data_IF_270584322830
#
_entry.id   IF_270584322830
#
_cell.length_a   1.000
_cell.length_b   1.000
_cell.length_c   1.000
_cell.angle_alpha   90.00
_cell.angle_beta   90.00
_cell.angle_gamma   90.00
#
_symmetry.space_group_name_H-M   'P 1'
#
loop_
_entity.id
_entity.type
_entity.pdbx_description
1 polymer ?
#
# COMPACT_ATOMS: atom_id res chain seq x y z
N UNK A 1 8.99 6.96 18.38
CA UNK A 1 8.82 6.12 18.57
C UNK A 1 9.87 5.41 17.25
N UNK A 2 9.41 5.79 15.60
CA UNK A 2 11.11 5.17 15.26
C UNK A 2 12.10 6.17 15.16
N UNK A 3 12.18 7.25 16.02
CA UNK A 3 13.60 8.02 16.57
C UNK A 3 13.74 7.37 17.56
N UNK A 4 13.35 6.66 18.20
CA UNK A 4 14.61 5.20 19.17
C UNK A 4 15.12 4.33 18.44
N UNK A 5 14.89 3.92 17.05
CA UNK A 5 15.55 3.28 16.56
C UNK A 5 17.23 3.87 15.80
N UNK A 6 18.12 3.25 16.54
CA UNK A 6 19.69 3.74 15.98
C UNK A 6 20.26 3.24 14.68
N UNK A 7 19.36 2.93 13.94
CA UNK A 7 19.38 2.01 12.56
C UNK A 7 18.58 2.43 11.63
N UNK A 8 19.45 3.05 10.43
CA UNK A 8 18.98 3.90 9.06
C UNK A 8 18.32 2.19 8.44
N UNK A 9 16.88 2.23 8.69
CA UNK A 9 15.84 1.32 7.60
C UNK A 9 15.32 2.00 6.54
N UNK A 10 15.77 1.82 5.21
CA UNK A 10 15.36 2.08 3.97
C UNK A 10 13.67 2.16 4.30
N UNK A 11 13.31 3.09 3.62
CA UNK A 11 11.51 2.99 3.41
C UNK A 11 11.25 3.56 5.23
N UNK A 12 11.75 3.02 5.99
CA UNK A 12 11.53 3.18 7.51
C UNK A 12 11.55 5.15 8.06
N UNK A 13 13.17 4.63 8.69
CA UNK A 13 13.46 5.63 9.29
C UNK A 13 14.35 6.57 7.96
N UNK A 14 14.84 5.81 6.71
CA UNK A 14 15.25 6.78 5.60
C UNK A 14 14.18 6.68 4.52
N UNK A 15 13.63 7.71 4.03
CA UNK A 15 12.38 7.98 2.96
C UNK A 15 12.97 6.85 1.86
N UNK A 16 12.40 6.43 1.09
CA UNK A 16 12.55 5.98 -0.29
C UNK A 16 11.88 7.17 -1.39
N UNK A 17 12.76 6.95 -2.40
CA UNK A 17 12.66 8.34 -3.17
C UNK A 17 11.83 7.60 -4.67
N UNK A 18 11.06 8.06 -5.05
CA UNK A 18 10.39 7.47 -6.77
C UNK A 18 10.08 8.69 -7.79
N UNK A 19 10.87 7.93 -8.83
CA UNK A 19 10.62 8.70 -10.00
C UNK A 19 9.73 7.75 -11.11
N UNK A 20 8.86 8.20 -11.70
CA UNK A 20 8.01 7.88 -12.47
C UNK A 20 7.43 8.59 -13.59
N UNK A 21 7.46 7.83 -14.77
CA UNK A 21 6.84 8.26 -16.13
C UNK A 21 5.48 7.87 -16.39
N UNK A 22 4.78 8.31 -17.58
CA UNK A 22 3.44 8.08 -18.14
C UNK A 22 3.50 6.59 -18.61
N UNK A 23 2.24 6.28 -17.54
CA UNK A 23 1.78 4.95 -17.04
C UNK A 23 2.57 4.19 -16.11
N UNK A 24 3.47 4.52 -15.43
CA UNK A 24 4.34 3.64 -14.52
C UNK A 24 3.57 3.85 -12.96
N UNK A 25 3.06 2.63 -12.73
CA UNK A 25 1.82 2.07 -11.74
C UNK A 25 2.99 1.41 -10.64
N UNK A 26 2.20 1.64 -9.73
CA UNK A 26 2.09 0.41 -9.03
C UNK A 26 0.69 -0.74 -8.56
N UNK A 27 0.91 -2.07 -8.76
CA UNK A 27 0.25 -2.83 -8.24
C UNK A 27 -0.63 -2.74 -7.01
N UNK A 28 -1.63 -3.72 -6.67
CA UNK A 28 -2.02 -3.27 -5.49
C UNK A 28 -1.53 -3.94 -4.66
N UNK A 29 -0.95 -3.08 -3.45
CA UNK A 29 0.40 -2.98 -2.36
C UNK A 29 -1.00 -2.86 -0.56
N UNK A 30 -0.07 -3.86 0.69
CA UNK A 30 -0.54 -3.29 1.48
C UNK A 30 0.79 -3.19 2.30
N UNK A 31 1.47 -2.70 3.54
CA UNK A 31 2.41 -2.86 4.30
C UNK A 31 2.01 -4.16 5.03
N UNK A 32 3.29 -5.19 5.04
CA UNK A 32 3.00 -6.37 5.74
C UNK A 32 3.12 -5.87 7.25
N UNK A 33 3.08 -4.98 7.75
CA UNK A 33 3.95 -5.00 9.15
C UNK A 33 2.74 -3.58 9.62
N UNK A 34 1.50 -3.32 8.66
CA UNK A 34 0.38 -3.06 9.23
C UNK A 34 0.91 -0.94 9.54
N UNK A 35 2.07 -1.32 9.62
CA UNK A 35 2.88 0.64 9.49
C UNK A 35 1.60 1.51 8.52
N UNK A 36 1.37 2.78 8.85
CA UNK A 36 0.93 3.70 8.31
C UNK A 36 1.99 4.22 7.94
N UNK A 37 2.00 4.71 6.17
CA UNK A 37 3.23 5.85 5.39
C UNK A 37 2.32 7.10 4.85
N UNK A 38 3.30 7.92 4.23
CA UNK A 38 2.76 9.07 3.49
C UNK A 38 3.55 9.22 2.46
N UNK A 39 3.31 9.55 1.34
CA UNK A 39 3.81 10.06 0.23
C UNK A 39 3.78 11.39 0.06
N UNK A 40 5.09 12.19 -0.41
CA UNK A 40 4.64 13.59 -1.04
C UNK A 40 5.11 13.34 -2.41
N UNK A 41 4.62 14.24 -3.18
CA UNK A 41 4.80 14.32 -4.47
C UNK A 41 5.55 15.55 -4.93
N UNK A 42 6.99 15.86 -4.66
CA UNK A 42 7.65 16.92 -5.22
C UNK A 42 7.54 17.60 -6.33
N UNK A 43 6.93 17.01 -7.75
CA UNK A 43 7.38 17.24 -9.01
C UNK A 43 6.50 16.91 -9.97
N UNK A 44 6.46 17.21 -10.95
CA UNK A 44 6.23 16.63 -12.33
C UNK A 44 4.38 16.87 -12.77
N UNK A 45 4.53 15.43 -13.20
CA UNK A 45 2.64 14.94 -13.48
C UNK A 45 1.84 14.68 -12.38
N UNK A 46 0.38 14.79 -12.31
CA UNK A 46 -0.24 14.22 -11.25
C UNK A 46 -0.28 12.39 -10.71
N UNK A 47 -0.71 12.07 -9.69
CA UNK A 47 -0.07 11.27 -10.04
C UNK A 47 -1.96 10.22 -8.94
N UNK A 48 -2.21 9.43 -9.62
CA UNK A 48 -3.79 8.97 -9.39
C UNK A 48 -3.05 7.96 -8.54
N UNK A 49 -4.38 7.89 -7.65
CA UNK A 49 -4.13 6.99 -6.23
C UNK A 49 -5.60 6.13 -6.36
N UNK A 50 -5.74 4.98 -6.04
CA UNK A 50 -6.58 4.16 -5.65
C UNK A 50 -6.72 3.25 -3.77
N UNK A 51 -7.88 3.13 -3.42
CA UNK A 51 -7.60 3.13 -1.79
C UNK A 51 -8.68 1.50 -1.45
N UNK A 52 -8.04 0.86 -1.04
CA UNK A 52 -9.16 -0.11 -0.40
C UNK A 52 -9.00 0.19 1.10
N UNK A 53 -10.05 0.12 1.98
CA UNK A 53 -9.92 0.24 3.28
C UNK A 53 -9.79 -0.97 4.12
N UNK A 54 -9.22 -1.58 5.49
CA UNK A 54 -8.93 -2.82 5.86
C UNK A 54 -10.71 -3.44 5.66
N UNK A 55 -11.63 -3.13 5.91
CA UNK A 55 -12.79 -3.31 6.24
C UNK A 55 -13.28 -4.33 4.87
N UNK A 56 -12.48 -3.84 3.66
CA UNK A 56 -12.96 -4.44 2.40
C UNK A 56 -12.23 -5.24 1.93
N UNK A 57 -11.04 -5.57 2.75
CA UNK A 57 -9.25 -6.82 2.47
C UNK A 57 -10.48 -8.24 2.18
N UNK A 58 -11.28 -8.67 2.88
CA UNK A 58 -11.54 -10.06 2.47
C UNK A 58 -12.86 -9.95 1.07
N UNK A 59 -12.92 -9.41 1.19
CA UNK A 59 -14.08 -8.85 -0.16
C UNK A 59 -13.29 -8.70 -1.49
N UNK A 60 -11.88 -7.94 -1.34
CA UNK A 60 -10.88 -7.95 -2.35
C UNK A 60 -10.12 -9.26 -2.60
N UNK A 61 -9.51 -9.54 -1.25
CA UNK A 61 -9.10 -11.09 -1.42
C UNK A 61 -9.73 -12.30 -2.78
N UNK A 62 -11.20 -12.71 -2.20
CA UNK A 62 -12.36 -13.13 -2.43
C UNK A 62 -12.17 -12.87 -3.78
N UNK A 63 -12.22 -11.88 -4.37
CA UNK A 63 -12.12 -11.31 -5.77
C UNK A 63 -10.59 -11.26 -6.61
N UNK A 64 -9.60 -10.88 -5.58
CA UNK A 64 -8.50 -11.69 -6.14
C UNK A 64 -8.26 -13.04 -6.75
N UNK A 65 -9.34 -13.74 -5.50
CA UNK A 65 -8.87 -15.28 -5.61
C UNK A 65 -9.88 -15.72 -7.09
N UNK A 66 -11.10 -15.08 -6.93
CA UNK A 66 -11.75 -15.63 -7.98
C UNK A 66 -11.11 -15.15 -9.77
N UNK A 67 -10.33 -14.36 -9.72
CA UNK A 67 -9.90 -14.00 -10.97
C UNK A 67 -8.12 -14.36 -11.28
N UNK A 68 -7.40 -14.59 -10.60
CA UNK A 68 -5.93 -14.39 -10.31
C UNK A 68 -5.67 -15.92 -9.17
N UNK A 69 -6.62 -17.17 -9.26
CA UNK A 69 -5.99 -17.93 -8.22
C UNK A 69 -5.01 -18.66 -7.74
N UNK A 70 -4.25 -18.54 -8.42
CA UNK A 70 -3.09 -18.80 -8.76
C UNK A 70 -1.73 -17.94 -8.11
N UNK A 71 -2.14 -16.73 -8.00
CA UNK A 71 -1.37 -16.11 -7.05
C UNK A 71 -1.84 -15.67 -5.76
N UNK A 72 -3.04 -16.19 -5.79
CA UNK A 72 -3.40 -15.99 -3.96
C UNK A 72 -3.34 -17.49 -3.57
N UNK A 73 -2.53 -18.25 -3.92
CA UNK A 73 -2.35 -19.73 -3.17
C UNK A 73 -1.83 -19.99 -1.87
N UNK A 74 -1.58 -18.44 -1.29
CA UNK A 74 -1.46 -18.52 0.03
C UNK A 74 -2.52 -17.80 1.14
N UNK A 75 -2.71 -18.78 2.15
CA UNK A 75 -3.12 -18.87 3.29
C UNK A 75 -2.87 -17.90 4.53
N UNK A 76 -1.58 -17.51 4.21
CA UNK A 76 -0.89 -16.53 4.69
C UNK A 76 -1.49 -14.67 5.15
N UNK A 77 -1.41 -14.07 5.62
CA UNK A 77 -1.52 -12.89 6.64
C UNK A 77 -1.25 -12.05 4.79
N UNK A 78 0.08 -12.53 4.29
CA UNK A 78 0.70 -12.08 2.93
C UNK A 78 0.28 -12.59 1.47
N UNK A 79 -1.27 -12.70 1.50
CA UNK A 79 -1.48 -13.26 0.54
C UNK A 79 -1.41 -12.88 -0.89
N UNK A 80 -1.34 -11.12 -1.32
CA UNK A 80 -0.67 -10.68 -2.41
C UNK A 80 0.58 -10.08 -2.12
N UNK A 81 1.79 -10.48 -2.77
CA UNK A 81 3.10 -10.11 -2.72
C UNK A 81 2.96 -8.56 -3.37
N UNK A 82 4.08 -7.32 -2.93
CA UNK A 82 3.79 -6.33 -3.99
C UNK A 82 3.76 -7.03 -5.65
N UNK A 83 3.73 -6.14 -6.35
CA UNK A 83 4.24 -6.04 -7.88
C UNK A 83 3.16 -7.33 -8.48
N UNK A 84 2.73 -7.57 -8.16
CA UNK A 84 2.13 -9.53 -8.26
C UNK A 84 1.03 -8.77 -9.69
N UNK A 85 -0.16 -8.61 -9.17
CA UNK A 85 -0.87 -8.33 -9.90
C UNK A 85 -2.48 -6.55 -9.89
N UNK A 86 -1.78 -6.30 -11.15
CA UNK A 86 -3.21 -5.27 -11.37
C UNK A 86 -4.55 -5.19 -11.86
N UNK A 87 -5.14 -4.82 -11.01
CA UNK A 87 -6.60 -5.31 -11.23
C UNK A 87 -6.98 -3.75 -11.20
N UNK A 88 -7.93 -3.49 -12.30
CA UNK A 88 -9.06 -2.56 -12.64
C UNK A 88 -9.47 -1.86 -11.68
N UNK A 89 -9.89 -0.82 -11.23
CA UNK A 89 -10.71 -0.17 -10.19
C UNK A 89 -12.55 -0.42 -10.82
N UNK A 90 -12.02 -0.76 -11.45
CA UNK A 90 -14.00 -0.55 -12.36
C UNK A 90 -14.27 -2.37 -11.60
N UNK A 91 -13.28 -3.32 -12.37
CA UNK A 91 -13.38 -4.76 -11.79
C UNK A 91 -13.99 -4.57 -10.86
N UNK A 92 -13.27 -3.99 -9.68
CA UNK A 92 -13.41 -4.19 -8.18
C UNK A 92 -14.89 -3.82 -7.93
N UNK A 93 -14.94 -2.63 -8.01
CA UNK A 93 -16.33 -2.26 -7.85
C UNK A 93 -17.32 -3.19 -8.30
N UNK A 94 -17.34 -3.59 -9.46
CA UNK A 94 -18.20 -4.64 -10.21
C UNK A 94 -18.63 -5.70 -8.98
N UNK A 95 -17.46 -6.16 -8.15
CA UNK A 95 -17.22 -7.53 -7.55
C UNK A 95 -18.08 -6.70 -6.23
N UNK A 96 -18.11 -6.23 -5.89
CA UNK A 96 -18.76 -5.37 -4.93
C UNK A 96 -17.72 -4.97 -3.38
N UNK A 97 -16.10 -4.68 -3.79
CA UNK A 97 -15.56 -4.02 -3.36
C UNK A 97 -15.47 -2.18 -3.58
N UNK A 98 -15.73 -1.70 -2.31
CA UNK A 98 -15.56 -0.24 -2.26
C UNK A 98 -14.55 0.25 -1.86
N UNK A 99 -13.73 1.58 -2.73
CA UNK A 99 -12.57 1.92 -2.75
C UNK A 99 -12.65 3.48 -3.31
N UNK A 100 -11.42 4.41 -2.81
CA UNK A 100 -11.90 5.45 -3.18
C UNK A 100 -10.09 5.69 -4.11
N UNK A 101 -10.76 7.02 -5.06
CA UNK A 101 -9.90 7.48 -5.96
C UNK A 101 -9.50 8.80 -5.14
N UNK A 102 -8.40 9.08 -5.31
CA UNK A 102 -7.86 10.35 -5.50
C UNK A 102 -6.36 10.56 -6.49
N UNK A 103 -6.81 12.53 -6.76
CA UNK A 103 -5.38 12.23 -7.76
C UNK A 103 -4.45 13.61 -6.51
N UNK A 104 -3.54 13.15 -6.94
CA UNK A 104 -2.43 13.60 -5.89
C UNK A 104 -1.64 15.05 -6.90
N UNK A 105 -1.87 16.23 -7.03
CA UNK A 105 -0.72 17.09 -7.60
C UNK A 105 0.63 17.55 -6.92
N UNK A 106 1.65 17.45 -7.81
CA UNK A 106 3.02 18.52 -6.77
C UNK A 106 2.57 19.32 -5.70
N UNK A 107 3.45 18.85 -5.12
CA UNK A 107 3.28 19.94 -3.24
C UNK A 107 2.05 19.23 -2.29
N UNK A 108 1.83 17.84 -2.80
CA UNK A 108 0.41 17.39 -1.86
C UNK A 108 1.22 15.99 -1.14
N UNK A 109 0.41 15.43 -0.31
CA UNK A 109 0.65 14.71 0.42
C UNK A 109 -0.42 13.85 0.44
N UNK A 110 -0.54 12.06 0.18
CA UNK A 110 -1.25 11.30 0.55
C UNK A 110 -0.59 10.28 1.80
N UNK A 111 -1.58 10.09 2.66
CA UNK A 111 -1.64 9.41 3.57
C UNK A 111 -2.35 8.18 3.56
N UNK A 112 -1.56 7.20 3.63
CA UNK A 112 -2.33 5.84 3.60
C UNK A 112 -2.27 5.76 5.21
N UNK A 113 -3.55 4.57 5.19
CA UNK A 113 -3.83 4.12 6.92
C UNK A 113 -3.39 2.77 6.88
N UNK A 114 -2.76 2.27 8.34
CA UNK A 114 -2.65 1.13 8.60
C UNK A 114 -3.80 -0.13 7.53
N UNK A 115 -2.87 -1.04 7.01
CA UNK A 115 -4.08 -2.13 6.54
C UNK A 115 -4.42 -1.76 5.11
N UNK A 116 -4.53 -0.40 4.54
CA UNK A 116 -5.36 -0.50 3.33
C UNK A 116 -4.23 -1.26 2.13
N UNK A 117 -5.37 -1.54 1.38
CA UNK A 117 -4.79 -2.00 0.07
C UNK A 117 -4.08 -0.14 -0.92
N UNK A 118 -3.09 -0.20 -1.54
CA UNK A 118 -3.14 0.60 -2.43
C UNK A 118 -2.83 0.48 -4.09
N UNK A 119 -3.12 1.08 -4.98
CA UNK A 119 -2.60 1.48 -6.11
C UNK A 119 -2.41 2.28 -6.90
N UNK A 120 -1.26 2.90 -7.22
CA UNK A 120 -1.33 4.35 -8.02
C UNK A 120 -0.94 3.82 -9.61
N UNK A 121 -0.91 4.80 -10.24
CA UNK A 121 -0.66 5.27 -11.61
C UNK A 121 -0.26 6.93 -11.66
N UNK A 122 0.80 7.03 -12.51
CA UNK A 122 1.25 7.92 -13.22
C UNK A 122 0.94 9.01 -14.13
N UNK A 123 0.64 9.89 -13.92
CA UNK A 123 0.08 10.77 -15.77
C UNK A 123 0.91 11.13 -16.79
N UNK A 124 2.53 11.10 -16.20
CA UNK A 124 3.69 11.60 -16.74
C UNK A 124 4.78 11.19 -15.97
N UNK A 125 5.75 12.03 -16.33
CA UNK A 125 6.67 11.96 -15.20
C UNK A 125 6.76 13.04 -14.06
N UNK A 126 6.63 12.79 -13.43
CA UNK A 126 7.29 12.60 -11.93
C UNK A 126 8.27 12.05 -10.84
N UNK A 127 8.18 12.92 -9.65
CA UNK A 127 9.23 12.88 -8.66
C UNK A 127 8.38 12.93 -6.97
N UNK A 128 8.57 11.64 -6.55
CA UNK A 128 7.45 12.04 -5.30
C UNK A 128 8.23 11.01 -4.20
N UNK A 129 8.49 11.12 -2.96
CA UNK A 129 9.05 10.76 -1.55
C UNK A 129 8.36 10.06 -0.62
N UNK A 130 8.14 8.92 -0.23
CA UNK A 130 7.93 8.28 0.86
C UNK A 130 8.26 7.53 2.00
N UNK A 131 7.57 7.50 3.23
CA UNK A 131 8.17 7.10 3.97
C UNK A 131 7.01 6.89 5.35
N UNK A 132 7.40 5.80 5.97
CA UNK A 132 6.95 5.08 7.08
C UNK A 132 6.89 5.71 8.28
N UNK A 133 6.04 5.99 9.46
CA UNK A 133 6.08 6.38 10.77
C UNK A 133 4.92 5.26 11.26
N UNK A 134 5.18 5.82 12.40
CA UNK A 134 4.66 4.58 13.47
C UNK A 134 4.26 5.84 14.89
N UNK A 135 2.90 5.53 14.83
CA UNK A 135 2.28 6.11 16.14
C UNK A 135 2.12 5.43 17.06
N UNK A 136 2.09 5.86 18.78
CA UNK A 136 2.29 4.52 19.87
C UNK A 136 1.02 3.61 19.73
N UNK A 137 -0.11 3.97 19.42
CA UNK A 137 -1.29 2.63 19.00
C UNK A 137 -1.14 1.97 17.94
N UNK A 138 0.04 1.76 17.22
CA UNK A 138 0.82 1.33 16.45
C UNK A 138 1.05 -0.15 17.61
N UNK A 139 1.67 0.29 18.64
CA UNK A 139 2.16 -0.70 19.51
C UNK A 139 1.41 -1.83 20.31
N UNK A 140 0.01 -1.57 20.16
CA UNK A 140 -0.95 -2.76 20.55
C UNK A 140 -1.15 -3.36 18.75
N UNK A 141 -0.96 -2.89 18.05
CA UNK A 141 -1.12 -4.07 17.07
C UNK A 141 -0.13 -4.97 16.43
N UNK A 142 0.98 -4.40 16.41
CA UNK A 142 2.72 -5.05 16.31
C UNK A 142 2.55 -6.04 16.84
N UNK A 143 1.97 -6.57 18.29
CA UNK A 143 2.48 -7.61 19.23
C UNK A 143 1.36 -8.76 18.21
N UNK A 144 0.45 -8.51 17.71
CA UNK A 144 -0.61 -9.38 17.16
C UNK A 144 0.16 -9.42 15.78
N UNK A 145 0.58 -8.48 14.54
CA UNK A 145 1.41 -8.67 13.89
C UNK A 145 2.15 -9.42 13.44
N UNK A 146 3.20 -9.37 14.22
CA UNK A 146 4.37 -10.17 14.78
C UNK A 146 3.98 -11.70 15.05
N UNK A 147 2.95 -11.48 16.37
CA UNK A 147 2.34 -12.89 15.85
C UNK A 147 2.37 -13.94 14.75
N UNK A 148 1.15 -13.39 14.18
CA UNK A 148 0.96 -13.72 12.70
C UNK A 148 1.68 -13.98 11.92
N UNK A 149 2.74 -13.11 11.78
CA UNK A 149 4.00 -13.42 11.11
C UNK A 149 4.90 -14.47 11.46
N UNK A 150 5.28 -14.88 13.10
CA UNK A 150 5.69 -16.39 13.35
C UNK A 150 5.04 -17.12 13.26
N UNK A 151 3.50 -17.42 13.52
CA UNK A 151 3.03 -18.80 13.28
C UNK A 151 2.66 -19.05 11.47
N UNK A 152 3.17 -18.37 11.32
CA UNK A 152 3.08 -18.79 9.55
C UNK A 152 4.65 -19.16 9.15
N UNK A 153 5.67 -19.20 10.10
CA UNK A 153 6.98 -20.30 9.97
C UNK A 153 6.77 -21.28 10.35
#
# INVERSE_FOLDING_TARGET
MLYLMFYLIPGVTVPSFHVGMLFSACCWYRDPHGLPWIEYLHSGASKIWYGIPDEHSTAFRSTMMSLFPQYCRSERTIWLSSDVAMVPPSLLTEKGVSLSRVVQDPGQFVLVFPSAFTSSIATGYLVAESVYFARPSWLDQCERVFKDMQDQH
#
